data_IF_848134651132
#
_entry.id   IF_848134651132
#
_cell.length_a   1.000
_cell.length_b   1.000
_cell.length_c   1.000
_cell.angle_alpha   90.00
_cell.angle_beta   90.00
_cell.angle_gamma   90.00
#
_symmetry.space_group_name_H-M   'P 1'
#
loop_
_entity.id
_entity.type
_entity.pdbx_description
1 polymer ?
#
# COMPACT_ATOMS: atom_id res chain seq x y z
N UNK A 1 3.26 -15.74 -12.99
CA UNK A 1 4.20 -15.08 -13.56
C UNK A 1 5.72 -15.35 -13.11
N UNK A 2 5.84 -15.62 -12.20
CA UNK A 2 7.29 -15.89 -11.15
C UNK A 2 7.10 -17.36 -9.82
N UNK A 3 7.94 -18.13 -9.79
CA UNK A 3 7.68 -18.55 -8.62
C UNK A 3 9.00 -19.25 -8.08
N UNK A 4 9.35 -19.32 -6.66
CA UNK A 4 10.59 -20.18 -5.97
C UNK A 4 11.42 -19.22 -5.29
N UNK A 5 10.92 -18.05 -5.18
CA UNK A 5 11.54 -16.81 -4.45
C UNK A 5 10.87 -16.00 -3.41
N UNK A 6 11.20 -15.88 -2.41
CA UNK A 6 10.17 -14.68 -1.43
C UNK A 6 10.07 -13.09 -2.27
N UNK A 7 8.56 -13.24 -2.51
CA UNK A 7 8.67 -11.27 -3.18
C UNK A 7 8.01 -10.87 -1.85
N UNK A 8 8.57 -9.64 -1.83
CA UNK A 8 7.58 -8.75 -0.46
C UNK A 8 6.95 -7.74 -1.30
N UNK A 9 6.75 -7.55 -2.31
CA UNK A 9 5.95 -6.16 -3.11
C UNK A 9 6.39 -6.80 -4.76
N UNK A 10 4.66 -6.36 -5.29
CA UNK A 10 4.46 -6.09 -6.67
C UNK A 10 3.83 -5.33 -7.10
N UNK A 11 4.42 -4.57 -7.93
CA UNK A 11 3.59 -3.33 -8.63
C UNK A 11 3.20 -3.37 -10.46
N UNK A 12 3.00 -3.05 -10.83
CA UNK A 12 2.63 -3.05 -12.24
C UNK A 12 2.29 -1.59 -13.60
N UNK A 13 3.38 -1.32 -14.29
CA UNK A 13 2.47 -0.68 -15.25
C UNK A 13 3.15 -0.62 -16.24
N UNK A 14 3.26 -0.06 -17.69
CA UNK A 14 3.47 -0.33 -18.66
C UNK A 14 5.22 0.42 -18.19
N UNK A 15 6.03 -0.56 -18.06
CA UNK A 15 7.29 0.07 -18.33
C UNK A 15 8.13 0.34 -19.24
N UNK A 16 7.79 -0.82 -20.08
CA UNK A 16 8.54 -0.77 -21.56
C UNK A 16 8.01 -0.23 -22.54
N UNK A 17 6.72 0.77 -22.42
CA UNK A 17 6.33 1.70 -23.34
C UNK A 17 5.68 0.60 -24.51
N UNK A 18 5.26 -0.83 -24.31
CA UNK A 18 4.92 -1.74 -25.59
C UNK A 18 2.80 -1.99 -25.76
N UNK A 19 2.74 -1.04 -24.57
CA UNK A 19 1.23 -0.97 -24.34
C UNK A 19 0.97 -2.54 -23.73
N UNK A 20 1.60 -2.91 -22.73
CA UNK A 20 0.95 -3.86 -21.83
C UNK A 20 1.70 -3.69 -20.23
N UNK A 21 1.01 -4.36 -19.51
CA UNK A 21 1.17 -4.02 -17.88
C UNK A 21 2.62 -5.51 -17.78
N UNK A 22 3.70 -4.50 -17.52
CA UNK A 22 4.55 -5.23 -17.16
C UNK A 22 4.66 -4.98 -15.14
N UNK A 23 5.64 -5.97 -14.78
CA UNK A 23 5.25 -6.09 -13.17
C UNK A 23 7.09 -5.69 -12.86
N UNK A 24 6.90 -4.95 -11.93
CA UNK A 24 8.16 -4.56 -10.80
C UNK A 24 8.08 -5.73 -9.47
N UNK A 25 9.20 -6.20 -9.23
CA UNK A 25 8.77 -6.94 -7.69
C UNK A 25 10.41 -7.21 -7.14
N UNK A 26 10.43 -7.09 -5.49
CA UNK A 26 11.93 -6.98 -5.27
C UNK A 26 11.43 -8.76 -5.00
N UNK A 27 12.23 -9.63 -5.22
CA UNK A 27 11.74 -11.04 -5.23
C UNK A 27 13.80 -11.40 -4.99
N UNK A 28 13.50 -12.49 -3.87
CA UNK A 28 15.01 -12.93 -3.58
C UNK A 28 15.71 -12.35 -3.37
N UNK A 29 15.92 -10.94 -2.81
CA UNK A 29 16.87 -9.74 -2.88
C UNK A 29 17.15 -9.14 -3.78
N UNK A 30 16.57 -9.19 -4.71
CA UNK A 30 16.86 -8.41 -6.04
C UNK A 30 15.77 -7.59 -6.05
N UNK A 31 15.54 -6.41 -7.21
CA UNK A 31 14.38 -5.57 -7.82
C UNK A 31 14.48 -6.23 -9.64
N UNK A 32 13.81 -7.02 -10.05
CA UNK A 32 13.05 -7.41 -11.20
C UNK A 32 11.80 -6.81 -11.34
N UNK A 33 12.71 -6.67 -13.08
CA UNK A 33 11.06 -6.53 -13.99
C UNK A 33 11.07 -7.87 -14.67
N UNK A 34 9.57 -7.78 -14.66
CA UNK A 34 8.97 -9.25 -15.19
C UNK A 34 7.89 -8.39 -16.34
N UNK A 35 8.73 -8.64 -17.76
CA UNK A 35 7.93 -8.08 -18.77
C UNK A 35 6.74 -8.85 -19.52
N UNK A 36 6.04 -8.52 -19.84
CA UNK A 36 4.10 -9.30 -20.18
C UNK A 36 4.90 -9.20 -21.80
N UNK A 37 4.03 -10.19 -22.52
CA UNK A 37 3.41 -11.69 -21.71
C UNK A 37 3.82 -12.57 -21.57
N UNK A 38 5.60 -12.54 -21.77
CA UNK A 38 6.25 -13.80 -21.62
C UNK A 38 6.88 -13.73 -20.18
N UNK A 39 6.47 -12.77 -19.47
CA UNK A 39 7.12 -13.12 -17.98
C UNK A 39 8.46 -12.57 -17.90
N UNK A 40 9.00 -12.81 -18.76
CA UNK A 40 10.51 -12.76 -19.01
C UNK A 40 11.10 -11.62 -18.17
N UNK A 41 12.15 -11.93 -17.35
CA UNK A 41 12.62 -11.44 -15.61
C UNK A 41 14.10 -10.77 -16.44
N UNK A 42 14.34 -9.35 -15.67
CA UNK A 42 15.69 -8.62 -15.67
C UNK A 42 15.99 -7.51 -14.67
N UNK A 43 16.91 -8.31 -14.11
CA UNK A 43 17.29 -7.61 -13.42
C UNK A 43 17.48 -5.95 -13.40
N UNK A 44 16.51 -5.24 -12.37
CA UNK A 44 16.65 -3.99 -12.30
C UNK A 44 17.84 -3.01 -11.29
N UNK A 45 18.20 -3.99 -10.10
CA UNK A 45 19.25 -4.03 -9.14
C UNK A 45 18.84 -5.21 -8.24
N UNK A 46 20.25 -5.08 -7.74
CA UNK A 46 20.89 -6.14 -7.28
C UNK A 46 21.87 -5.95 -5.81
N UNK A 47 21.88 -4.46 -6.19
CA UNK A 47 22.47 -3.82 -4.52
C UNK A 47 22.00 -4.30 -3.61
N UNK A 48 23.20 -4.64 -2.43
CA UNK A 48 23.37 -5.71 -1.09
C UNK A 48 22.82 -4.55 -0.71
N UNK A 49 21.46 -4.55 -0.01
CA UNK A 49 20.77 -4.13 0.84
C UNK A 49 19.50 -3.30 0.55
N UNK A 50 19.62 -3.25 -0.52
CA UNK A 50 18.18 -2.48 -0.87
C UNK A 50 16.98 -3.86 -1.59
N UNK A 51 16.91 -4.54 0.05
CA UNK A 51 15.65 -5.27 -0.23
C UNK A 51 14.31 -4.54 0.17
N UNK A 52 13.49 -4.20 -0.37
CA UNK A 52 12.21 -3.29 -0.35
C UNK A 52 11.13 -3.92 0.16
N UNK A 53 10.12 -3.83 0.44
CA UNK A 53 9.49 -4.80 1.51
C UNK A 53 7.94 -3.60 1.16
N UNK A 54 8.01 -3.18 0.19
CA UNK A 54 7.15 -2.05 0.04
C UNK A 54 7.35 -1.36 -1.01
N UNK A 55 6.96 -0.78 -2.02
CA UNK A 55 6.50 0.05 -3.25
C UNK A 55 5.44 0.72 -3.80
N UNK A 56 5.57 1.60 -4.74
CA UNK A 56 4.88 2.12 -5.37
C UNK A 56 4.99 2.75 -6.99
N UNK A 57 4.29 2.87 -7.98
CA UNK A 57 4.71 3.53 -9.36
C UNK A 57 3.89 4.72 -9.90
N UNK A 58 4.91 5.52 -10.37
CA UNK A 58 3.73 6.65 -10.93
C UNK A 58 5.40 7.83 -11.16
N UNK A 59 5.02 8.83 -12.90
CA UNK A 59 5.85 9.50 -13.67
C UNK A 59 6.72 10.42 -12.40
N UNK A 60 7.47 10.26 -11.62
CA UNK A 60 8.18 11.14 -10.84
C UNK A 60 8.97 12.23 -11.71
N UNK A 61 9.32 11.84 -12.40
CA UNK A 61 10.62 13.24 -13.21
C UNK A 61 9.97 14.00 -14.15
N UNK A 62 8.75 13.28 -14.73
CA UNK A 62 7.28 14.18 -15.58
C UNK A 62 7.74 13.74 -17.06
N UNK A 63 8.69 13.00 -17.53
CA UNK A 63 8.67 12.61 -18.38
C UNK A 63 8.32 11.46 -19.71
N UNK A 64 6.64 11.00 -19.00
CA UNK A 64 5.54 10.28 -19.16
C UNK A 64 5.72 8.98 -18.85
N UNK A 65 7.24 8.29 -18.21
CA UNK A 65 7.29 7.02 -18.05
C UNK A 65 6.90 6.92 -16.79
N UNK A 66 6.23 5.56 -16.45
CA UNK A 66 6.57 5.38 -14.65
C UNK A 66 7.15 4.80 -14.26
N UNK A 67 7.86 5.49 -13.47
CA UNK A 67 9.18 5.27 -11.89
C UNK A 67 8.63 4.30 -10.90
N UNK A 68 9.55 3.20 -10.55
CA UNK A 68 9.48 2.47 -9.75
C UNK A 68 9.97 3.07 -8.03
N UNK A 69 9.32 3.03 -6.80
CA UNK A 69 9.63 3.32 -5.68
C UNK A 69 9.72 2.06 -4.93
N UNK A 70 11.10 1.80 -4.02
CA UNK A 70 10.99 0.71 -3.07
C UNK A 70 11.08 1.56 -2.17
N UNK A 71 10.47 0.55 -1.06
CA UNK A 71 10.78 0.94 0.77
C UNK A 71 11.32 -0.30 1.15
N UNK A 72 12.17 0.33 2.46
CA UNK A 72 12.84 -0.38 3.25
C UNK A 72 12.74 -0.32 4.44
N UNK A 73 12.19 -1.32 5.38
CA UNK A 73 12.29 -1.08 6.89
C UNK A 73 13.32 -0.62 7.62
N UNK A 74 14.38 -0.91 7.93
CA UNK A 74 15.78 -1.04 8.53
C UNK A 74 17.14 -1.11 7.88
N UNK A 75 18.12 -0.42 7.58
CA UNK A 75 17.94 1.14 7.97
C UNK A 75 16.95 1.70 6.90
N UNK A 76 16.55 2.64 7.49
CA UNK A 76 15.00 3.09 6.82
C UNK A 76 15.99 3.85 5.09
N UNK A 77 14.96 3.44 4.25
CA UNK A 77 15.19 3.89 2.85
C UNK A 77 13.70 3.71 1.62
N UNK A 78 13.96 5.28 1.45
CA UNK A 78 13.08 5.29 0.43
C UNK A 78 13.85 5.77 -0.74
N UNK A 79 13.66 5.04 -1.98
CA UNK A 79 14.09 5.27 -2.84
C UNK A 79 13.39 5.15 -4.12
N UNK A 80 13.57 5.98 -5.25
CA UNK A 80 12.89 5.55 -6.81
C UNK A 80 13.84 5.23 -7.46
N UNK A 81 13.35 4.54 -8.52
CA UNK A 81 14.36 4.17 -9.57
C UNK A 81 13.74 4.52 -11.14
N UNK A 82 14.60 5.22 -11.67
CA UNK A 82 13.91 6.17 -12.94
C UNK A 82 14.27 5.18 -14.19
N UNK A 83 12.98 5.06 -14.36
CA UNK A 83 12.53 4.45 -15.59
C UNK A 83 13.26 4.68 -16.91
N UNK A 84 14.54 4.48 -17.39
CA UNK A 84 15.57 4.90 -18.95
C UNK A 84 14.66 4.36 -19.81
N UNK A 85 15.12 5.39 -21.20
CA UNK A 85 14.88 5.06 -22.28
C UNK A 85 14.19 4.08 -22.77
N UNK A 86 15.31 3.21 -22.48
CA UNK A 86 15.76 1.42 -22.89
C UNK A 86 15.82 1.01 -21.52
N UNK A 87 14.30 0.50 -21.30
CA UNK A 87 14.22 -0.36 -19.69
C UNK A 87 15.15 -1.38 -19.92
N UNK A 88 15.16 -2.57 -20.81
CA UNK A 88 16.12 -3.10 -21.11
C UNK A 88 17.26 -3.67 -21.70
N UNK A 89 18.01 -3.17 -21.51
CA UNK A 89 19.15 -2.52 -21.89
C UNK A 89 20.19 -1.08 -20.79
N UNK A 90 19.34 0.08 -20.98
CA UNK A 90 19.96 0.71 -20.18
C UNK A 90 19.34 0.71 -18.47
N UNK A 91 20.21 1.17 -17.39
CA UNK A 91 20.58 1.13 -16.03
C UNK A 91 19.28 1.98 -15.52
N UNK A 92 18.72 1.82 -14.78
CA UNK A 92 17.61 2.21 -13.81
C UNK A 92 18.14 3.01 -12.80
N UNK A 93 18.16 4.02 -13.34
CA UNK A 93 19.39 5.03 -11.81
C UNK A 93 18.40 5.24 -11.02
N UNK A 94 19.47 4.49 -9.61
CA UNK A 94 18.20 4.65 -7.95
C UNK A 94 18.87 5.76 -7.47
N UNK A 95 17.66 6.80 -7.13
CA UNK A 95 17.49 8.07 -6.46
C UNK A 95 17.26 7.95 -5.07
N UNK A 96 17.52 8.47 -3.81
CA UNK A 96 17.07 8.54 -3.15
C UNK A 96 15.78 9.52 -2.32
N UNK A 97 14.87 9.16 -2.46
CA UNK A 97 14.20 10.03 -1.76
C UNK A 97 13.90 10.20 -0.25
N UNK A 98 13.97 9.59 0.54
CA UNK A 98 14.35 9.89 1.81
C UNK A 98 15.26 8.64 2.87
N UNK A 99 16.30 8.62 3.71
CA UNK A 99 17.04 7.59 4.34
C UNK A 99 16.98 8.10 5.63
N UNK A 100 15.55 9.19 6.15
CA UNK A 100 15.81 9.48 7.55
C UNK A 100 14.76 8.81 8.40
N UNK A 101 13.58 8.56 7.62
CA UNK A 101 12.19 7.71 7.98
C UNK A 101 12.61 6.04 8.35
N UNK A 102 12.32 5.67 9.91
CA UNK A 102 12.40 4.56 10.04
C UNK A 102 11.42 3.39 10.30
N UNK A 103 11.81 1.89 9.69
CA UNK A 103 10.41 1.42 10.06
C UNK A 103 9.05 0.85 9.14
N UNK A 104 10.07 2.33 7.95
CA UNK A 104 8.94 2.39 7.01
C UNK A 104 7.93 0.72 6.64
N UNK A 105 6.70 0.82 6.60
CA UNK A 105 6.06 -0.97 6.95
C UNK A 105 4.51 -0.35 5.35
N UNK A 106 5.05 0.49 5.09
CA UNK A 106 3.41 1.21 3.97
C UNK A 106 3.96 2.88 3.42
N UNK A 107 4.12 2.30 2.00
CA UNK A 107 3.94 3.77 0.91
C UNK A 107 2.74 3.57 0.63
N UNK A 108 2.23 4.89 0.32
CA UNK A 108 1.07 5.78 -0.60
C UNK A 108 1.52 6.66 -1.58
N UNK A 109 0.66 6.78 -2.91
CA UNK A 109 1.03 7.74 -3.65
C UNK A 109 -1.12 8.68 -3.18
N UNK A 110 -0.32 10.16 -3.12
CA UNK A 110 -1.44 11.02 -2.71
C UNK A 110 -1.50 12.36 -3.32
N UNK A 111 -2.27 12.82 -3.52
CA UNK A 111 -2.12 14.31 -3.59
C UNK A 111 -2.38 15.28 -2.69
N UNK A 112 -2.01 15.41 -1.65
CA UNK A 112 -1.67 15.81 -0.24
C UNK A 112 -2.18 17.30 -0.10
N UNK A 113 -1.12 17.88 -0.46
CA UNK A 113 -1.26 19.61 -1.07
C UNK A 113 -2.14 20.15 -1.98
N UNK A 114 -3.01 19.15 -2.59
CA UNK A 114 -3.54 19.91 -3.35
C UNK A 114 -3.22 20.55 -4.54
N UNK A 115 -2.09 19.90 -4.72
CA UNK A 115 -1.27 20.81 -5.98
C UNK A 115 -1.53 19.90 -7.50
N UNK A 116 -2.34 19.14 -7.66
CA UNK A 116 -2.04 18.15 -8.94
C UNK A 116 -1.44 17.32 -9.13
N UNK A 117 -0.27 17.10 -8.12
CA UNK A 117 0.25 16.22 -8.41
C UNK A 117 0.67 15.35 -7.01
N UNK A 118 1.10 13.80 -7.39
CA UNK A 118 1.16 12.59 -6.82
C UNK A 118 2.46 12.95 -5.80
N UNK A 119 1.91 12.80 -4.31
CA UNK A 119 3.21 12.91 -3.37
C UNK A 119 3.31 11.66 -2.94
N UNK A 120 4.00 11.30 -2.38
CA UNK A 120 4.49 10.10 -1.04
C UNK A 120 4.11 9.63 0.11
N UNK A 121 3.32 9.32 0.72
CA UNK A 121 2.99 9.13 1.94
C UNK A 121 4.01 7.94 2.43
N UNK A 122 4.76 7.66 3.57
CA UNK A 122 5.23 6.65 4.20
C UNK A 122 4.97 6.72 5.70
N UNK A 123 5.55 6.02 6.46
CA UNK A 123 5.24 5.64 7.81
C UNK A 123 6.69 5.77 8.36
N UNK A 124 7.05 6.31 9.12
CA UNK A 124 8.04 5.75 10.29
C UNK A 124 7.76 5.21 11.72
N UNK A 125 7.58 4.36 11.44
CA UNK A 125 6.53 3.05 12.72
C UNK A 125 8.00 3.00 13.81
N UNK A 126 9.01 2.93 14.18
CA UNK A 126 10.01 2.61 14.44
C UNK A 126 10.20 3.70 15.60
N UNK A 127 10.48 3.24 17.19
CA UNK A 127 10.76 4.25 18.02
C UNK A 127 11.89 4.76 18.07
N UNK A 128 12.63 5.11 16.93
CA UNK A 128 14.00 5.29 16.68
C UNK A 128 13.87 6.26 15.83
N UNK A 129 15.46 6.55 15.23
CA UNK A 129 15.83 7.83 14.73
C UNK A 129 15.14 9.31 14.94
N UNK A 130 15.24 10.20 13.94
CA UNK A 130 14.54 11.37 13.77
C UNK A 130 13.21 11.58 14.28
N UNK A 131 12.06 10.47 13.56
CA UNK A 131 11.32 10.94 13.59
C UNK A 131 10.44 9.79 14.20
N UNK A 132 10.58 9.34 15.05
CA UNK A 132 10.09 7.61 16.08
C UNK A 132 9.09 8.19 16.22
N UNK A 133 7.84 7.06 15.74
CA UNK A 133 6.42 6.50 15.85
C UNK A 133 5.48 7.43 15.25
N UNK A 134 6.26 8.44 13.86
CA UNK A 134 6.11 9.43 13.20
C UNK A 134 4.92 8.70 11.71
N UNK A 135 4.36 9.07 11.46
CA UNK A 135 3.93 9.00 9.62
C UNK A 135 4.57 10.23 8.77
N UNK A 136 4.86 10.67 7.46
CA UNK A 136 5.02 11.51 6.25
C UNK A 136 4.59 11.75 5.51
N UNK A 137 4.42 12.59 4.97
CA UNK A 137 4.23 13.01 3.21
C UNK A 137 5.52 13.56 2.58
N UNK A 138 6.14 12.96 1.85
CA UNK A 138 7.17 13.57 0.89
C UNK A 138 6.99 13.89 -0.51
N UNK A 139 7.16 15.59 -0.27
CA UNK A 139 7.10 16.21 -1.70
C UNK A 139 8.10 15.69 -3.12
N UNK A 140 7.41 15.15 -3.67
CA UNK A 140 8.19 15.17 -5.03
C UNK A 140 8.97 16.46 -5.62
N UNK A 141 10.23 16.56 -5.59
CA UNK A 141 10.85 18.03 -5.75
C UNK A 141 10.44 18.48 -7.35
N UNK A 142 10.87 19.37 -7.81
CA UNK A 142 10.73 20.30 -9.03
C UNK A 142 11.52 19.37 -10.22
N UNK A 143 12.57 19.27 -9.57
CA UNK A 143 13.49 18.66 -10.37
C UNK A 143 14.46 17.59 -9.61
N UNK A 144 13.43 15.99 -9.73
CA UNK A 144 13.76 14.56 -8.79
C UNK A 144 14.70 14.78 -9.15
N UNK A 145 15.81 14.50 -10.06
CA UNK A 145 16.59 13.86 -10.75
C UNK A 145 18.37 15.18 -9.96
N UNK A 146 18.31 15.93 -9.50
CA UNK A 146 19.01 16.68 -8.64
C UNK A 146 18.50 16.47 -7.57
N UNK A 147 17.51 16.22 -7.02
CA UNK A 147 17.32 16.06 -5.45
C UNK A 147 17.95 15.38 -4.80
N UNK A 148 19.02 16.03 -3.41
CA UNK A 148 19.59 15.05 -2.69
C UNK A 148 18.36 14.31 -1.63
N UNK A 149 17.20 14.27 -1.65
CA UNK A 149 15.93 14.36 -1.13
C UNK A 149 14.92 14.94 -1.31
N UNK A 150 14.02 14.21 -1.10
CA UNK A 150 12.24 15.20 -1.13
C UNK A 150 11.88 15.28 0.26
N UNK A 151 11.25 16.99 0.05
CA UNK A 151 11.15 17.50 0.90
C UNK A 151 9.75 16.14 1.98
N UNK A 152 10.02 16.12 3.60
CA UNK A 152 9.24 15.62 4.25
C UNK A 152 8.13 16.82 4.99
N UNK A 153 7.01 16.37 5.19
CA UNK A 153 5.96 16.98 6.17
C UNK A 153 5.48 15.93 7.03
N UNK A 154 5.68 16.37 8.40
CA UNK A 154 5.52 14.80 9.14
C UNK A 154 3.89 15.60 9.75
N UNK A 155 2.97 14.65 9.02
CA UNK A 155 1.49 14.82 9.69
C UNK A 155 1.17 14.08 10.90
N UNK A 156 2.12 12.77 11.44
CA UNK A 156 1.81 12.57 12.70
C UNK A 156 2.92 12.32 13.42
N UNK A 157 3.42 13.65 13.99
CA UNK A 157 4.29 13.62 15.15
C UNK A 157 4.67 12.72 15.84
N UNK A 158 5.57 11.71 16.35
CA UNK A 158 5.42 11.14 17.64
C UNK A 158 3.69 10.39 18.07
N UNK A 159 2.59 10.41 17.29
CA UNK A 159 1.40 10.37 17.95
C UNK A 159 1.16 8.81 17.01
N UNK A 160 2.13 8.15 16.42
CA UNK A 160 1.77 6.92 15.41
C UNK A 160 2.54 5.73 16.08
N UNK A 161 2.21 5.51 17.77
CA UNK A 161 3.31 4.52 18.63
C UNK A 161 2.36 3.15 17.86
N UNK A 162 3.46 1.93 18.61
CA UNK A 162 2.76 0.62 17.84
C UNK A 162 3.20 0.21 16.95
N UNK A 163 4.07 0.49 16.44
CA UNK A 163 4.90 -0.19 15.42
C UNK A 163 3.76 -0.29 13.64
N UNK A 164 3.76 1.17 13.76
CA UNK A 164 2.63 1.46 12.19
C UNK A 164 3.17 0.78 10.96
N UNK A 165 1.89 0.99 10.07
CA UNK A 165 1.96 -0.09 9.24
C UNK A 165 1.40 0.52 7.64
N UNK A 166 0.25 0.07 7.11
CA UNK A 166 -0.01 0.91 5.94
C UNK A 166 -0.83 1.82 6.30
N UNK A 167 -1.00 2.93 4.97
CA UNK A 167 -1.70 4.05 5.28
C UNK A 167 -2.74 3.94 4.06
N UNK A 168 -3.80 4.69 4.07
CA UNK A 168 -5.43 5.25 3.46
C UNK A 168 -4.87 6.70 3.62
N UNK A 169 -5.93 7.38 2.35
CA UNK A 169 -6.27 8.37 2.15
C UNK A 169 -7.35 8.83 1.74
N UNK A 170 -8.03 9.68 2.13
CA UNK A 170 -9.75 10.49 1.77
C UNK A 170 -10.41 11.69 2.65
N UNK A 171 -11.50 12.24 2.29
CA UNK A 171 -11.96 13.50 3.10
C UNK A 171 -12.96 12.68 3.67
N UNK A 172 -12.68 12.35 5.00
CA UNK A 172 -13.42 11.47 6.29
C UNK A 172 -14.04 12.38 6.82
N UNK A 173 -13.88 13.35 6.71
CA UNK A 173 -14.99 14.56 7.81
C UNK A 173 -15.78 15.68 6.56
N UNK A 174 -15.91 15.30 5.15
CA UNK A 174 -16.78 15.69 4.52
C UNK A 174 -15.56 17.46 3.98
N UNK A 175 -14.68 17.95 4.43
CA UNK A 175 -14.41 19.30 4.46
C UNK A 175 -13.37 19.53 3.08
N UNK A 176 -12.92 18.93 1.88
CA UNK A 176 -12.98 19.16 0.78
C UNK A 176 -11.01 19.11 0.77
N UNK A 177 -10.70 18.30 2.36
CA UNK A 177 -9.50 17.97 2.33
C UNK A 177 -8.81 16.36 2.80
N UNK A 178 -7.98 16.56 1.71
CA UNK A 178 -7.14 14.80 2.60
C UNK A 178 -6.60 14.25 3.78
N UNK A 179 -7.68 13.71 4.07
CA UNK A 179 -7.19 13.35 5.49
C UNK A 179 -6.36 12.11 5.45
N UNK A 180 -5.61 11.61 6.22
CA UNK A 180 -4.72 10.33 6.40
C UNK A 180 -4.98 9.54 6.92
N UNK A 181 -5.17 8.11 6.92
CA UNK A 181 -5.43 6.99 7.50
C UNK A 181 -4.04 6.18 7.86
N UNK A 182 -3.94 5.57 9.15
CA UNK A 182 -2.90 4.58 9.50
C UNK A 182 -3.73 3.71 10.83
N UNK A 183 -2.58 2.57 10.55
CA UNK A 183 -2.80 1.55 11.48
C UNK A 183 -1.65 1.40 12.80
N UNK A 184 -1.73 0.57 13.30
CA UNK A 184 -0.57 -0.04 14.33
C UNK A 184 -1.07 -1.40 14.96
N UNK A 185 0.09 -2.23 14.96
CA UNK A 185 -0.12 -3.52 15.11
C UNK A 185 -0.02 -4.17 16.38
N UNK A 186 0.63 -3.61 17.01
CA UNK A 186 0.80 -3.97 18.29
C UNK A 186 1.76 -5.14 18.48
N UNK A 187 0.94 -5.73 19.33
CA UNK A 187 1.88 -7.46 19.94
C UNK A 187 3.32 -7.84 20.26
N UNK A 188 3.44 -8.44 20.14
CA UNK A 188 4.52 -9.56 20.90
C UNK A 188 5.97 -8.28 20.48
N UNK A 189 5.82 -7.98 19.02
CA UNK A 189 7.13 -6.94 18.88
C UNK A 189 7.22 -5.30 19.26
N UNK A 190 6.16 -5.35 19.45
CA UNK A 190 5.78 -3.93 20.14
C UNK A 190 6.19 -3.58 21.75
N UNK A 191 7.20 -3.75 22.14
CA UNK A 191 7.38 -2.79 23.49
C UNK A 191 6.93 -1.83 24.37
N UNK A 192 6.46 -1.06 23.23
CA UNK A 192 5.25 0.10 23.99
C UNK A 192 3.96 -0.40 24.64
N UNK A 193 3.45 -1.33 24.25
CA UNK A 193 2.17 -1.88 23.92
C UNK A 193 1.26 -0.75 23.59
N UNK A 194 1.38 0.59 22.90
CA UNK A 194 0.65 1.35 22.69
C UNK A 194 0.26 1.34 21.16
N UNK A 195 0.75 0.21 20.78
CA UNK A 195 -0.24 -0.60 19.07
C UNK A 195 -1.64 -0.91 19.48
N UNK A 196 -2.12 -1.77 18.61
CA UNK A 196 -3.33 -2.13 18.60
C UNK A 196 -5.12 -1.55 18.24
N UNK A 197 -4.15 -0.27 16.99
CA UNK A 197 -5.32 0.84 17.03
C UNK A 197 -5.69 1.01 15.57
N UNK A 198 -6.49 1.32 15.10
CA UNK A 198 -6.54 2.05 14.14
C UNK A 198 -7.30 3.51 14.30
N UNK A 199 -6.48 4.66 12.80
CA UNK A 199 -7.05 6.11 13.59
C UNK A 199 -6.38 6.73 12.20
N UNK A 200 -7.28 8.07 11.80
CA UNK A 200 -7.46 8.91 10.93
C UNK A 200 -6.64 9.87 11.24
N UNK A 201 -6.10 11.45 10.79
CA UNK A 201 -5.16 12.14 10.73
C UNK A 201 -6.32 13.37 10.01
N UNK A 202 -7.09 13.95 10.81
CA UNK A 202 -7.92 15.41 10.27
C UNK A 202 -6.38 16.03 9.49
N UNK A 203 -6.52 16.66 8.15
CA UNK A 203 -5.74 17.46 7.04
C UNK A 203 -5.97 19.27 8.12
N UNK A 204 -5.03 19.22 8.47
CA UNK A 204 -4.45 20.85 8.88
C UNK A 204 -4.92 21.63 7.43
N UNK A 205 -5.68 23.11 7.77
CA UNK A 205 -5.54 24.18 6.59
C UNK A 205 -4.29 24.25 5.89
N UNK A 206 -2.72 24.20 6.65
CA UNK A 206 -1.74 24.17 5.88
C UNK A 206 -1.52 22.76 5.97
N UNK A 207 -1.10 21.52 4.74
CA UNK A 207 -0.59 20.89 4.87
C UNK A 207 0.65 20.40 5.42
N UNK A 208 1.29 21.22 5.09
CA UNK A 208 2.90 21.23 5.79
C UNK A 208 2.77 21.01 7.28
N UNK A 209 1.91 21.45 8.27
CA UNK A 209 1.55 21.41 9.45
C UNK A 209 1.09 20.23 9.98
N UNK A 210 1.50 19.36 10.84
CA UNK A 210 1.04 18.25 11.69
C UNK A 210 -0.76 18.32 12.16
N UNK A 211 -1.10 17.21 11.30
CA UNK A 211 -2.59 16.74 11.32
C UNK A 211 -3.24 16.40 12.74
N UNK A 212 -4.36 16.31 12.72
CA UNK A 212 -5.40 16.21 14.18
C UNK A 212 -5.91 15.29 14.18
N UNK A 213 -5.27 13.94 14.98
CA UNK A 213 -5.41 12.41 15.23
C UNK A 213 -7.08 11.91 16.02
N UNK A 214 -7.95 11.14 14.82
CA UNK A 214 -8.70 10.56 16.11
C UNK A 214 -8.43 9.30 15.68
N UNK A 215 -8.99 8.50 17.16
CA UNK A 215 -9.21 7.33 17.53
C UNK A 215 -10.00 6.08 16.44
N UNK A 216 -10.31 5.19 15.92
CA UNK A 216 -11.50 4.96 15.93
C UNK A 216 -11.76 3.43 17.04
N UNK A 217 -12.68 3.17 17.11
CA UNK A 217 -13.12 2.31 18.12
C UNK A 217 -12.82 1.12 18.52
N UNK A 218 -12.20 0.46 19.40
CA UNK A 218 -12.45 -0.85 19.68
C UNK A 218 -10.78 -0.74 19.91
N UNK A 219 -10.27 -2.37 19.70
CA UNK A 219 -9.00 -2.58 20.52
C UNK A 219 -8.98 -3.87 18.72
N UNK A 220 -7.64 -3.82 18.15
CA UNK A 220 -7.44 -4.37 17.34
C UNK A 220 -6.02 -4.99 16.91
N UNK A 221 -6.08 -6.10 17.40
CA UNK A 221 -4.77 -6.77 17.62
C UNK A 221 -4.42 -7.02 16.45
N UNK A 222 -2.79 -6.58 16.00
CA UNK A 222 -2.94 -7.01 14.68
C UNK A 222 -3.25 -6.33 13.79
N UNK A 223 -3.65 -5.21 13.69
CA UNK A 223 -4.43 -3.96 12.53
C UNK A 223 -3.32 -3.84 11.92
N UNK A 224 -3.08 -3.44 10.78
CA UNK A 224 -2.19 -3.16 9.60
C UNK A 224 -2.47 -2.34 8.43
N UNK A 225 -3.86 -2.60 7.63
CA UNK A 225 -4.26 -1.88 6.87
C UNK A 225 -5.61 -1.50 6.78
N UNK A 226 -6.05 -0.09 6.12
CA UNK A 226 -7.20 0.65 6.61
C UNK A 226 -6.85 1.45 5.24
N UNK A 227 -8.49 1.43 4.65
CA UNK A 227 -8.54 1.75 3.20
C UNK A 227 -10.13 2.93 3.51
N UNK A 228 -10.13 4.23 3.12
CA UNK A 228 -11.68 4.93 3.41
C UNK A 228 -11.98 4.63 1.72
N UNK A 229 -13.61 4.21 2.16
CA UNK A 229 -14.48 4.16 0.85
C UNK A 229 -16.31 4.53 1.47
N UNK A 230 -16.83 4.88 0.59
CA UNK A 230 -18.12 4.86 0.80
C UNK A 230 -18.48 3.23 0.86
N UNK A 231 -18.85 2.41 1.76
CA UNK A 231 -19.42 1.29 2.08
C UNK A 231 -21.16 1.06 1.98
N UNK A 232 -21.16 1.79 2.29
CA UNK A 232 -23.06 1.38 2.14
C UNK A 232 -23.54 2.71 1.41
N UNK A 233 -23.03 3.30 0.52
CA UNK A 233 -23.83 3.97 -0.30
C UNK A 233 -24.46 5.50 0.00
N UNK A 234 -23.96 5.75 1.11
CA UNK A 234 -24.57 6.87 1.93
C UNK A 234 -24.03 8.33 1.74
N UNK A 235 -23.15 8.23 0.63
CA UNK A 235 -21.80 9.37 0.47
C UNK A 235 -20.82 9.76 1.36
N UNK A 236 -20.44 9.19 2.62
CA UNK A 236 -20.34 9.62 3.32
C UNK A 236 -18.81 8.37 2.99
N UNK A 237 -17.48 8.65 3.27
CA UNK A 237 -16.38 7.86 3.63
C UNK A 237 -16.62 7.14 5.14
N UNK A 238 -16.59 5.59 4.92
CA UNK A 238 -16.28 4.93 5.73
C UNK A 238 -14.51 4.60 5.60
N UNK A 239 -14.41 3.43 6.60
CA UNK A 239 -13.10 2.64 6.46
C UNK A 239 -13.39 1.20 6.85
N UNK A 240 -12.31 0.45 5.60
CA UNK A 240 -12.07 -0.59 5.60
C UNK A 240 -11.32 -0.81 5.91
N UNK A 241 -10.97 -2.37 6.93
CA UNK A 241 -9.91 -2.49 7.56
C UNK A 241 -9.49 -3.84 8.01
N UNK A 242 -8.18 -4.03 7.92
CA UNK A 242 -7.25 -5.71 7.70
C UNK A 242 -6.93 -5.66 9.09
N UNK A 243 -6.61 -6.95 10.01
CA UNK A 243 -5.72 -7.10 11.13
C UNK A 243 -5.19 -8.51 11.06
N UNK A 244 -3.86 -7.38 9.94
CA UNK A 244 -3.29 -8.39 9.11
C UNK A 244 -1.96 -9.59 9.93
N UNK A 245 -1.88 -9.00 11.19
CA UNK A 245 -1.30 -10.09 12.19
C UNK A 245 -2.12 -9.92 13.59
N UNK A 246 -3.17 -10.29 12.82
CA UNK A 246 -4.31 -10.40 13.62
C UNK A 246 -5.34 -11.47 12.99
N UNK A 247 -6.50 -11.41 12.88
CA UNK A 247 -7.59 -12.18 12.65
C UNK A 247 -8.57 -11.39 12.39
N UNK A 248 -9.41 -11.68 10.75
CA UNK A 248 -10.21 -11.24 9.90
C UNK A 248 -10.11 -9.40 9.45
N UNK A 249 -11.39 -8.90 8.89
CA UNK A 249 -11.34 -7.98 8.47
C UNK A 249 -12.97 -7.25 9.09
N UNK A 250 -12.54 -6.00 9.38
CA UNK A 250 -13.62 -5.07 9.48
C UNK A 250 -13.86 -3.46 9.02
N UNK A 251 -14.95 -3.26 9.21
CA UNK A 251 -15.27 -2.03 8.63
C UNK A 251 -16.12 -0.85 9.40
N UNK A 252 -15.95 0.28 9.51
CA UNK A 252 -16.23 0.98 10.45
C UNK A 252 -17.17 2.51 9.90
N UNK A 253 -18.42 2.68 10.27
CA UNK A 253 -19.69 2.84 9.81
C UNK A 253 -19.67 4.71 9.97
N UNK A 254 -19.64 5.81 9.10
CA UNK A 254 -19.14 6.90 9.54
C UNK A 254 -20.64 7.50 9.75
N UNK A 255 -20.96 8.59 10.73
CA UNK A 255 -19.91 8.93 11.46
C UNK A 255 -19.68 8.39 12.96
N UNK A 256 -20.81 7.56 13.18
CA UNK A 256 -20.72 6.93 14.45
C UNK A 256 -19.37 5.72 14.78
N UNK A 257 -18.73 5.25 13.54
CA UNK A 257 -17.72 4.46 13.58
C UNK A 257 -18.28 3.17 13.94
N UNK A 258 -19.24 3.20 13.73
CA UNK A 258 -19.98 1.82 14.06
C UNK A 258 -19.22 0.37 13.50
N UNK A 259 -18.91 -0.34 14.23
CA UNK A 259 -17.83 -1.62 14.00
C UNK A 259 -18.73 -2.82 13.36
N UNK A 260 -18.54 -3.46 12.12
CA UNK A 260 -19.00 -4.24 11.62
C UNK A 260 -18.16 -4.96 11.12
N UNK A 261 -18.69 -6.74 11.06
CA UNK A 261 -17.10 -7.58 10.88
C UNK A 261 -17.14 -7.92 9.24
N UNK A 262 -16.09 -7.69 8.89
CA UNK A 262 -16.46 -8.38 7.02
C UNK A 262 -15.92 -9.87 6.95
N UNK A 263 -15.04 -10.31 7.74
CA UNK A 263 -14.71 -11.70 7.87
C UNK A 263 -14.18 -12.15 9.29
N UNK A 264 -14.48 -12.66 9.85
CA UNK A 264 -14.26 -13.09 11.21
C UNK A 264 -12.63 -14.46 11.20
N UNK A 265 -12.65 -15.27 10.28
CA UNK A 265 -11.98 -15.96 10.46
C UNK A 265 -10.70 -16.17 9.99
N UNK A 266 -10.19 -15.30 8.79
CA UNK A 266 -8.91 -15.38 8.21
C UNK A 266 -7.61 -15.00 9.11
N UNK A 267 -6.96 -16.14 9.38
CA UNK A 267 -5.57 -15.67 9.93
C UNK A 267 -4.87 -14.55 9.07
N UNK A 268 -4.33 -13.33 9.90
CA UNK A 268 -3.09 -12.51 9.02
C UNK A 268 -3.59 -11.92 7.94
N UNK A 269 -5.05 -11.69 7.31
CA UNK A 269 -5.15 -10.51 6.49
C UNK A 269 -4.24 -9.57 6.13
N UNK A 270 -3.01 -9.64 5.37
CA UNK A 270 -1.86 -8.82 5.54
C UNK A 270 -1.93 -7.29 4.99
N UNK A 271 -2.52 -7.89 3.23
CA UNK A 271 -2.19 -6.53 2.87
C UNK A 271 -4.04 -6.33 2.01
N UNK A 272 -4.58 -5.60 1.65
CA UNK A 272 -5.93 -5.03 1.64
C UNK A 272 -6.07 -4.08 0.45
N UNK A 273 -7.09 -4.27 -0.53
CA UNK A 273 -7.50 -4.03 -1.62
C UNK A 273 -8.85 -3.70 -1.24
N UNK A 274 -9.22 -2.06 -1.28
CA UNK A 274 -10.65 -1.64 -1.51
C UNK A 274 -11.13 -0.86 -2.59
N UNK A 275 -11.84 -1.87 -3.22
CA UNK A 275 -12.49 -1.17 -5.24
C UNK A 275 -13.80 -2.08 -5.53
N UNK A 276 -14.21 -1.56 -6.19
CA UNK A 276 -15.27 -1.93 -7.15
C UNK A 276 -14.48 -3.26 -8.06
N UNK A 277 -14.75 -4.26 -7.58
CA UNK A 277 -14.18 -5.52 -8.73
C UNK A 277 -14.74 -6.05 -9.55
N UNK A 278 -16.15 -6.20 -9.34
CA UNK A 278 -17.35 -6.82 -10.36
C UNK A 278 -17.69 -5.41 -11.20
N UNK A 279 -17.58 -4.39 -10.97
CA UNK A 279 -17.77 -3.41 -11.95
C UNK A 279 -19.58 -2.85 -11.63
N UNK A 280 -20.09 -3.25 -10.58
CA UNK A 280 -21.74 -3.12 -10.19
C UNK A 280 -21.83 -1.89 -9.31
N UNK A 281 -20.46 -0.93 -9.36
CA UNK A 281 -20.64 0.37 -8.28
C UNK A 281 -20.23 0.45 -7.00
N UNK A 282 -20.72 -0.97 -6.73
CA UNK A 282 -20.09 -0.94 -4.83
C UNK A 282 -18.27 -1.31 -4.95
N UNK A 283 -18.46 -0.92 -3.46
CA UNK A 283 -16.61 -0.54 -3.15
C UNK A 283 -16.89 -1.94 -2.66
N UNK A 284 -15.65 -2.91 -3.12
CA UNK A 284 -15.35 -4.18 -2.57
C UNK A 284 -14.20 -4.25 -1.70
N UNK A 285 -13.66 -5.46 -1.39
CA UNK A 285 -12.76 -5.73 -0.79
C UNK A 285 -11.80 -6.48 -1.11
N UNK A 286 -10.44 -7.05 -1.25
CA UNK A 286 -9.59 -8.38 -1.76
C UNK A 286 -8.30 -7.73 -0.69
N UNK A 287 -8.26 -9.40 0.08
CA UNK A 287 -7.12 -9.66 0.92
C UNK A 287 -6.15 -10.93 0.24
N UNK A 288 -5.42 -10.85 0.67
CA UNK A 288 -4.48 -12.30 0.90
C UNK A 288 -3.57 -13.11 2.21
N UNK A 289 -4.32 -13.41 2.58
CA UNK A 289 -4.11 -13.63 4.58
C UNK A 289 -2.74 -14.49 4.44
N UNK A 290 -1.89 -14.06 5.18
CA UNK A 290 -0.53 -14.94 5.21
C UNK A 290 -0.15 -15.85 6.13
N UNK A 291 -1.30 -16.61 7.38
CA UNK A 291 -1.42 -17.54 8.00
C UNK A 291 -2.44 -18.42 7.49
N UNK A 292 -3.42 -18.11 7.03
CA UNK A 292 -4.82 -18.93 6.22
C UNK A 292 -4.39 -19.33 4.91
N UNK A 293 -3.11 -18.59 4.22
CA UNK A 293 -2.78 -19.09 2.79
C UNK A 293 -3.82 -18.63 1.99
N UNK A 294 -4.62 -17.50 2.22
CA UNK A 294 -6.16 -17.44 1.01
C UNK A 294 -6.17 -16.29 1.08
N UNK A 295 -6.04 -16.14 -0.67
CA UNK A 295 -6.26 -14.95 -1.76
C UNK A 295 -8.26 -14.72 -1.59
N UNK A 296 -8.53 -13.72 -0.84
CA UNK A 296 -10.17 -13.73 -1.12
C UNK A 296 -10.66 -12.49 -1.70
N UNK A 297 -11.99 -12.42 -2.29
CA UNK A 297 -12.42 -11.44 -2.54
C UNK A 297 -13.71 -10.99 -1.78
N UNK A 298 -14.27 -10.25 -1.35
CA UNK A 298 -15.49 -9.77 -0.20
C UNK A 298 -15.90 -8.65 -0.97
N UNK A 299 -17.52 -9.57 -1.84
CA UNK A 299 -17.79 -8.70 -2.65
C UNK A 299 -19.09 -8.15 -1.63
N UNK A 300 -19.40 -6.92 -1.72
CA UNK A 300 -20.19 -5.98 -1.31
C UNK A 300 -21.83 -5.53 -2.02
N UNK A 301 -22.63 -5.77 -1.37
CA UNK A 301 -24.15 -5.40 -1.44
C UNK A 301 -24.32 -4.27 -1.45
N UNK A 302 -23.79 -3.55 -2.00
CA UNK A 302 -24.01 -1.90 -1.62
C UNK A 302 -24.26 -1.32 -0.18
N UNK A 303 -24.64 -2.51 0.99
CA UNK A 303 -24.96 -1.55 2.00
C UNK A 303 -23.99 -2.20 3.27
N UNK A 304 -23.03 -2.84 2.91
CA UNK A 304 -22.15 -3.17 3.51
C UNK A 304 -22.20 -4.75 4.56
N UNK A 305 -23.20 -5.38 3.55
CA UNK A 305 -22.99 -6.92 3.24
C UNK A 305 -22.05 -7.59 2.76
N UNK A 306 -21.06 -8.18 3.15
CA UNK A 306 -20.01 -9.23 2.38
C UNK A 306 -20.18 -10.54 2.04
N UNK A 307 -20.55 -10.63 0.88
CA UNK A 307 -19.98 -12.39 0.56
C UNK A 307 -18.43 -12.63 0.04
N UNK A 308 -18.20 -14.11 0.97
CA UNK A 308 -16.89 -14.15 0.63
C UNK A 308 -16.69 -15.06 -0.32
N UNK A 309 -15.86 -14.80 -1.29
CA UNK A 309 -15.24 -15.70 -2.39
C UNK A 309 -13.23 -15.98 -2.47
N UNK A 310 -13.60 -17.41 -2.25
CA UNK A 310 -11.84 -17.74 -2.53
C UNK A 310 -11.77 -17.77 -3.84
N UNK A 311 -10.36 -16.48 -3.86
CA UNK A 311 -9.20 -16.62 -5.40
C UNK A 311 -8.35 -18.09 -5.03
N UNK A 312 -8.09 -18.27 -4.50
CA UNK A 312 -6.98 -19.37 -4.20
C UNK A 312 -6.58 -19.59 -2.82
N UNK A 313 -6.02 -20.81 -2.35
CA UNK A 313 -6.30 -21.62 -0.96
C UNK A 313 -4.80 -22.02 -0.76
N UNK A 314 -3.86 -21.38 -1.55
CA UNK A 314 -2.48 -21.57 -1.54
C UNK A 314 -1.88 -20.53 -1.95
N UNK A 315 -2.38 -19.44 -1.26
CA UNK A 315 -1.60 -18.08 -1.46
C UNK A 315 -1.42 -17.28 -0.16
N UNK A 316 0.13 -17.02 0.11
CA UNK A 316 0.01 -16.05 1.33
C UNK A 316 1.28 -15.18 0.82
N UNK A 317 0.68 -13.88 1.41
CA UNK A 317 1.27 -12.94 0.70
C UNK A 317 1.45 -11.59 1.82
N UNK A 318 2.18 -10.62 1.82
CA UNK A 318 2.16 -9.22 2.31
C UNK A 318 1.87 -7.68 1.23
N UNK A 319 1.38 -8.12 0.18
CA UNK A 319 0.95 -7.32 -1.22
C UNK A 319 0.15 -7.96 -1.72
N UNK A 320 -0.83 -6.91 -1.93
CA UNK A 320 -2.08 -7.62 -3.08
C UNK A 320 -2.29 -5.78 -3.97
N UNK A 321 -2.45 -5.93 -5.29
CA UNK A 321 -2.88 -4.68 -6.32
C UNK A 321 -4.11 -5.13 -6.89
N UNK A 322 -5.13 -4.55 -7.18
CA UNK A 322 -6.27 -4.56 -8.16
C UNK A 322 -5.67 -3.73 -9.24
N UNK A 323 -5.58 -3.54 -10.46
CA UNK A 323 -5.45 -3.40 -11.66
C UNK A 323 -5.40 -4.35 -12.84
N UNK A 324 -6.00 -3.68 -13.64
CA UNK A 324 -6.09 -3.93 -15.39
C UNK A 324 -4.78 -4.69 -15.56
N UNK A 325 -4.77 -5.93 -16.11
CA UNK A 325 -3.39 -6.89 -16.65
C UNK A 325 -3.22 -6.91 -17.41
N UNK A 326 -4.47 -7.26 -18.49
CA UNK A 326 -4.46 -7.37 -19.88
C UNK A 326 -4.96 -6.36 -20.63
N UNK A 327 -5.71 -5.43 -20.16
CA UNK A 327 -5.64 -4.63 -21.11
C UNK A 327 -7.46 -4.58 -21.37
N UNK A 328 -8.61 -5.28 -21.03
CA UNK A 328 -9.70 -5.94 -21.10
C UNK A 328 -10.33 -5.05 -20.73
N UNK A 329 -10.75 -4.22 -19.74
CA UNK A 329 -11.30 -3.50 -18.54
C UNK A 329 -12.06 -3.63 -16.96
N UNK A 330 -11.48 -5.01 -16.82
CA UNK A 330 -11.55 -5.52 -15.51
C UNK A 330 -10.49 -5.24 -14.77
N UNK A 331 -10.74 -5.13 -13.15
CA UNK A 331 -9.75 -4.92 -12.40
C UNK A 331 -9.09 -6.44 -12.10
N UNK A 332 -7.94 -7.04 -12.14
CA UNK A 332 -7.39 -7.84 -11.90
C UNK A 332 -6.52 -8.42 -10.07
N UNK A 333 -5.95 -9.22 -9.58
CA UNK A 333 -5.52 -9.57 -8.31
C UNK A 333 -4.12 -9.59 -8.64
N UNK A 334 -2.97 -8.80 -8.91
CA UNK A 334 -1.60 -9.18 -8.41
C UNK A 334 -0.99 -9.09 -7.12
N UNK A 335 -0.58 -10.18 -7.23
CA UNK A 335 0.05 -10.44 -6.06
C UNK A 335 1.30 -11.13 -5.84
N UNK A 336 1.44 -10.28 -4.35
CA UNK A 336 3.90 -10.81 -4.09
C UNK A 336 3.46 -11.81 -2.41
N UNK A 337 3.54 -12.99 -3.45
CA UNK A 337 3.88 -14.02 -2.32
C UNK A 337 4.38 -14.52 -1.61
N UNK A 338 4.86 -13.64 -0.17
CA UNK A 338 6.16 -13.71 0.31
C UNK A 338 6.65 -15.01 0.95
N UNK A 339 5.59 -15.95 1.23
CA UNK A 339 5.38 -17.14 2.28
C UNK A 339 4.93 -18.22 1.07
N UNK A 340 4.17 -17.95 0.21
CA UNK A 340 4.12 -18.98 -1.11
C UNK A 340 5.35 -18.65 -2.18
N UNK A 341 6.22 -17.96 -2.23
CA UNK A 341 7.48 -17.35 -2.68
C UNK A 341 7.17 -17.34 -4.60
N UNK A 342 6.58 -16.58 -5.28
CA UNK A 342 6.03 -16.35 -5.94
C UNK A 342 5.45 -15.01 -6.04
N UNK A 343 5.39 -14.66 -7.78
CA UNK A 343 4.31 -13.64 -8.21
C UNK A 343 3.60 -14.03 -8.71
N UNK A 344 2.07 -13.58 -8.79
CA UNK A 344 1.01 -14.45 -9.59
C UNK A 344 -0.03 -13.05 -10.09
N UNK A 345 -0.66 -13.16 -10.57
CA UNK A 345 -1.66 -12.83 -11.52
C UNK A 345 -3.00 -13.81 -11.34
N UNK A 346 -3.90 -13.23 -10.92
CA UNK A 346 -5.36 -13.45 -11.01
C UNK A 346 -6.46 -12.65 -12.19
N UNK A 347 -6.51 -13.46 -12.73
CA UNK A 347 -7.47 -13.05 -13.71
C UNK A 347 -8.67 -13.02 -13.47
N UNK A 348 -9.33 -11.82 -13.61
CA UNK A 348 -11.12 -11.96 -13.09
C UNK A 348 -11.58 -12.45 -14.94
N UNK A 349 -12.19 -13.06 -14.91
CA UNK A 349 -13.25 -13.18 -16.39
C UNK A 349 -14.10 -12.69 -16.16
N UNK A 350 -14.69 -11.13 -15.95
CA UNK A 350 -15.38 -10.27 -16.27
C UNK A 350 -15.44 -9.79 -17.83
N UNK A 351 -16.18 -9.03 -18.30
CA UNK A 351 -16.27 -8.58 -19.81
C UNK A 351 -16.61 -7.40 -20.02
#
# INVERSE_FOLDING_TARGET
>A
MHQGERCNVAVAADFTGDGKVDVISNSGGKTRLFVAPDWRAYVIDDTKGHNFIHGETFDVDGDGDPDFIGARYKPGLVAWFECPANPLKDEWKMRVADDELIGIHGVLKADVDGDGRLDLLANSGQPLGKFPNSAAWLKVPKNPRKAKRWKRFIFADKDAPGLSHYLGYGDLNGDGRVDLTLAAKGGPSDKSGMGEWFAWWEASKDPTQPFKKHLLPGKHPGATNIQPADVNGDGKLDVIASRGHGKGLVWFESPTWKIHDVNTELLSPHCLQVVDMDGDGDVDAATCAYVSKVAAWFENDGKGNFTTHVVSDDQAAYDIRAIDMDGDEDLDLLIAGQLSHNVVWYENPLK
#
